data_IF_924360174095
#
_entry.id   IF_924360174095
#
_cell.length_a   1.000
_cell.length_b   1.000
_cell.length_c   1.000
_cell.angle_alpha   90.00
_cell.angle_beta   90.00
_cell.angle_gamma   90.00
#
_symmetry.space_group_name_H-M   'P 1'
#
loop_
_entity.id
_entity.type
_entity.pdbx_description
1 polymer ?
#
# COMPACT_ATOMS: atom_id res chain seq x y z
N UNK A 1 -2.95 -45.47 7.87
CA UNK A 1 -2.20 -43.72 8.10
C UNK A 1 -0.49 -44.37 8.28
N UNK A 2 -0.45 -45.30 9.58
CA UNK A 2 0.88 -45.21 10.16
C UNK A 2 1.86 -45.91 9.23
N UNK A 3 1.30 -46.85 8.36
CA UNK A 3 2.59 -47.29 6.93
C UNK A 3 2.68 -46.28 6.37
N UNK A 4 1.98 -45.05 5.45
CA UNK A 4 2.06 -44.17 4.73
C UNK A 4 3.26 -42.99 5.60
N UNK A 5 3.27 -42.76 6.86
CA UNK A 5 3.85 -41.79 7.76
C UNK A 5 5.35 -42.37 7.43
N UNK A 6 5.22 -43.57 7.46
CA UNK A 6 6.81 -44.81 7.81
C UNK A 6 7.38 -44.81 6.65
N UNK A 7 6.88 -44.65 5.35
CA UNK A 7 7.33 -44.52 4.08
C UNK A 7 7.21 -42.94 3.95
N UNK A 8 6.63 -42.00 4.35
CA UNK A 8 7.33 -40.60 4.20
C UNK A 8 8.66 -40.74 5.54
N UNK A 9 8.93 -40.93 6.22
CA UNK A 9 10.36 -41.13 7.00
C UNK A 9 9.83 -40.40 8.32
N UNK A 10 8.44 -40.29 8.61
CA UNK A 10 7.65 -39.40 9.50
C UNK A 10 7.51 -40.30 10.88
N UNK A 11 8.31 -40.07 12.02
CA UNK A 11 8.21 -40.84 13.28
C UNK A 11 7.11 -39.75 14.36
N UNK A 12 5.37 -40.37 14.63
CA UNK A 12 5.20 -40.00 15.24
C UNK A 12 4.88 -40.46 16.66
N UNK A 13 5.06 -39.52 18.11
CA UNK A 13 4.50 -40.03 18.98
C UNK A 13 3.46 -41.30 19.16
N UNK A 14 3.26 -42.13 20.15
CA UNK A 14 1.82 -42.29 20.23
C UNK A 14 0.63 -41.79 20.66
N UNK A 15 0.70 -40.59 21.29
CA UNK A 15 0.02 -39.76 22.21
C UNK A 15 -0.78 -39.04 20.81
N UNK A 16 0.47 -38.78 19.90
CA UNK A 16 0.32 -37.72 18.51
C UNK A 16 -0.68 -38.44 17.61
N UNK A 17 -1.08 -39.65 17.18
CA UNK A 17 -2.27 -40.46 16.96
C UNK A 17 -3.27 -39.97 17.36
N UNK A 18 -3.74 -39.65 18.05
CA UNK A 18 -4.90 -39.48 19.19
C UNK A 18 -5.54 -38.01 18.62
N UNK A 19 -4.67 -37.26 18.05
CA UNK A 19 -5.06 -36.05 18.24
C UNK A 19 -6.30 -35.51 16.91
N UNK A 20 -6.57 -34.80 17.07
CA UNK A 20 -7.58 -34.40 15.75
C UNK A 20 -7.11 -33.96 14.30
N UNK A 21 -7.75 -33.89 13.40
CA UNK A 21 -7.25 -34.01 11.94
C UNK A 21 -6.22 -33.06 11.93
N UNK A 22 -6.78 -31.52 12.36
CA UNK A 22 -5.77 -29.78 12.19
C UNK A 22 -4.30 -29.91 12.66
N UNK A 23 -4.38 -30.33 14.47
CA UNK A 23 -3.17 -30.52 14.84
C UNK A 23 -2.16 -32.05 14.19
N UNK A 24 -3.05 -32.87 13.84
CA UNK A 24 -2.43 -34.21 13.61
C UNK A 24 -1.57 -33.45 12.28
N UNK A 25 -2.36 -33.28 11.30
CA UNK A 25 -1.40 -32.66 10.05
C UNK A 25 -0.27 -31.52 10.71
N UNK A 26 -0.64 -30.75 11.10
CA UNK A 26 0.17 -29.55 11.30
C UNK A 26 1.65 -30.24 12.17
N UNK A 27 1.25 -31.36 13.04
CA UNK A 27 2.66 -31.85 13.34
C UNK A 27 3.33 -32.80 12.26
N UNK A 28 2.35 -33.29 11.41
CA UNK A 28 3.02 -34.74 10.31
C UNK A 28 3.63 -33.36 9.51
N UNK A 29 3.25 -32.40 8.51
CA UNK A 29 3.46 -31.89 7.74
C UNK A 29 5.05 -30.77 8.95
N UNK A 30 4.83 -30.27 9.67
CA UNK A 30 6.23 -29.72 10.02
C UNK A 30 7.56 -30.45 9.98
N UNK A 31 7.03 -32.18 10.09
CA UNK A 31 8.11 -32.98 10.14
C UNK A 31 8.85 -33.36 8.88
N UNK A 32 7.60 -33.42 8.01
CA UNK A 32 7.69 -33.77 6.65
C UNK A 32 8.43 -32.72 5.78
N UNK A 33 7.94 -31.26 5.74
CA UNK A 33 8.67 -30.26 5.43
C UNK A 33 9.91 -29.28 5.97
N UNK A 34 9.80 -30.02 7.39
CA UNK A 34 11.07 -29.28 8.44
C UNK A 34 10.78 -27.83 8.68
N UNK A 35 12.06 -27.30 9.32
CA UNK A 35 11.65 -25.43 9.14
C UNK A 35 11.74 -24.76 8.14
N UNK A 36 11.09 -23.66 7.94
CA UNK A 36 11.36 -22.98 6.82
C UNK A 36 12.24 -22.31 6.42
N UNK A 37 13.55 -22.86 6.49
CA UNK A 37 14.85 -22.10 6.74
C UNK A 37 15.68 -21.89 5.17
N UNK A 38 14.68 -22.77 4.33
CA UNK A 38 15.10 -22.16 2.69
C UNK A 38 14.50 -21.06 2.38
N UNK A 39 13.31 -20.62 2.73
CA UNK A 39 12.17 -19.72 2.39
C UNK A 39 12.79 -18.71 3.23
N UNK A 40 13.47 -18.39 4.14
CA UNK A 40 14.19 -18.05 5.49
C UNK A 40 15.80 -17.63 4.96
N UNK A 41 16.47 -18.03 4.26
CA UNK A 41 17.75 -17.77 3.77
C UNK A 41 18.04 -17.15 2.30
N UNK A 42 16.27 -17.46 1.94
CA UNK A 42 16.33 -17.16 0.62
C UNK A 42 15.45 -15.54 0.71
N UNK A 43 14.84 -15.71 1.33
CA UNK A 43 14.28 -13.75 1.93
C UNK A 43 16.30 -13.02 2.39
N UNK A 44 16.60 -13.23 3.10
CA UNK A 44 17.89 -12.41 3.47
C UNK A 44 19.00 -12.60 2.45
N UNK A 45 19.34 -13.69 2.16
CA UNK A 45 20.34 -13.54 0.15
C UNK A 45 19.46 -12.29 -0.57
N UNK A 46 18.36 -12.81 -0.81
CA UNK A 46 17.59 -11.83 -2.09
C UNK A 46 17.21 -10.60 -1.84
N UNK A 47 16.43 -10.41 -0.74
CA UNK A 47 15.53 -9.62 -0.58
C UNK A 47 16.66 -8.16 0.37
N UNK A 48 16.66 -7.34 -0.59
CA UNK A 48 17.47 -6.09 0.18
C UNK A 48 16.93 -5.36 0.61
N UNK A 49 17.35 -4.47 2.05
CA UNK A 49 16.67 -4.05 2.82
C UNK A 49 16.46 -2.68 2.18
N UNK A 50 15.67 -1.85 3.05
CA UNK A 50 15.07 -0.44 2.18
C UNK A 50 15.87 0.60 1.75
N UNK A 51 17.19 1.02 2.57
CA UNK A 51 18.14 1.47 2.46
C UNK A 51 18.91 1.21 1.00
N UNK A 52 19.44 -0.02 0.88
CA UNK A 52 19.84 -0.99 -0.22
C UNK A 52 19.48 -0.56 -1.51
N UNK A 53 18.29 -0.73 -1.71
CA UNK A 53 17.27 -0.77 -2.79
C UNK A 53 16.72 0.66 -3.05
N UNK A 54 17.10 1.77 -2.34
CA UNK A 54 16.29 2.81 -1.90
C UNK A 54 16.80 3.52 -3.39
N UNK A 55 18.50 3.43 -3.94
CA UNK A 55 18.53 3.96 -5.42
C UNK A 55 17.61 3.86 -6.67
N UNK A 56 18.10 1.93 -6.26
CA UNK A 56 17.54 1.27 -7.56
C UNK A 56 15.94 1.37 -7.70
N UNK A 57 15.01 1.60 -6.63
CA UNK A 57 13.67 1.69 -6.53
C UNK A 57 13.22 3.20 -7.02
N UNK A 58 14.09 4.24 -6.45
CA UNK A 58 13.55 5.63 -7.09
C UNK A 58 14.18 5.57 -8.78
N UNK A 59 14.82 5.33 -9.00
CA UNK A 59 15.47 5.18 -10.36
C UNK A 59 14.12 4.90 -11.46
N UNK A 60 13.25 3.47 -10.97
CA UNK A 60 12.46 3.37 -11.93
C UNK A 60 11.32 3.61 -11.46
N UNK A 61 10.94 4.36 -10.16
CA UNK A 61 9.61 5.15 -10.34
C UNK A 61 9.10 6.11 -10.11
N UNK A 62 10.22 6.56 -9.80
CA UNK A 62 9.83 8.25 -9.57
C UNK A 62 10.08 9.15 -10.88
N UNK A 63 10.01 10.48 -11.57
CA UNK A 63 9.62 10.86 -12.82
C UNK A 63 10.25 12.35 -12.78
N UNK A 64 10.52 12.50 -11.65
CA UNK A 64 11.46 13.80 -11.82
C UNK A 64 13.24 13.53 -12.06
N UNK A 65 14.04 14.35 -12.09
CA UNK A 65 15.24 14.41 -12.16
C UNK A 65 15.76 13.76 -10.90
N UNK A 66 17.20 12.94 -11.26
CA UNK A 66 17.59 12.26 -10.17
C UNK A 66 18.81 12.75 -9.45
N UNK A 67 19.08 14.05 -9.89
CA UNK A 67 20.32 14.79 -9.70
C UNK A 67 20.17 16.12 -8.44
N UNK A 68 18.17 16.12 -7.65
CA UNK A 68 17.70 16.70 -7.59
C UNK A 68 17.98 16.70 -5.80
N UNK A 69 18.04 17.51 -4.48
CA UNK A 69 18.41 17.13 -3.33
C UNK A 69 17.04 16.44 -3.07
N UNK A 70 15.56 16.54 -3.35
CA UNK A 70 14.81 15.41 -3.03
C UNK A 70 14.95 13.98 -3.36
N UNK A 71 15.54 13.91 -4.72
CA UNK A 71 15.58 12.61 -5.57
C UNK A 71 16.92 11.89 -4.34
N UNK A 72 18.14 12.94 -4.29
CA UNK A 72 18.98 12.61 -3.65
C UNK A 72 18.88 11.62 -1.93
N UNK A 73 18.07 12.36 -1.37
CA UNK A 73 17.40 11.88 0.07
C UNK A 73 16.84 10.69 -0.35
N UNK A 74 15.98 10.47 -1.21
CA UNK A 74 15.02 9.75 -1.50
C UNK A 74 16.32 8.22 -1.89
N UNK A 75 17.13 8.32 -2.57
CA UNK A 75 18.26 7.24 -3.16
C UNK A 75 19.10 6.87 -1.65
N UNK A 76 19.08 7.75 -0.91
CA UNK A 76 19.75 7.42 0.68
C UNK A 76 18.59 7.03 1.73
N UNK A 77 17.71 6.85 1.32
CA UNK A 77 16.67 6.90 2.30
C UNK A 77 16.75 7.60 3.64
N UNK A 78 17.07 8.73 3.38
CA UNK A 78 17.46 9.86 4.99
C UNK A 78 16.48 10.14 5.43
N UNK A 79 16.12 9.60 6.83
CA UNK A 79 15.29 10.16 8.12
C UNK A 79 15.02 11.59 8.56
N UNK A 80 16.02 12.40 7.84
CA UNK A 80 16.10 13.67 7.99
C UNK A 80 15.62 15.11 7.19
N UNK A 81 16.05 14.39 5.96
CA UNK A 81 15.82 14.75 4.67
C UNK A 81 14.38 15.25 4.43
N UNK A 82 14.18 15.72 3.13
CA UNK A 82 12.61 16.53 2.93
C UNK A 82 11.65 14.98 2.90
N UNK A 83 10.36 15.60 3.40
CA UNK A 83 9.67 14.36 3.42
C UNK A 83 9.13 14.09 2.09
N UNK A 84 9.14 12.39 1.62
CA UNK A 84 8.40 12.27 0.50
C UNK A 84 7.72 10.59 0.80
N UNK A 85 6.77 10.95 0.72
CA UNK A 85 6.19 9.46 0.50
C UNK A 85 5.80 9.25 -0.67
N UNK A 86 5.59 7.71 -0.76
CA UNK A 86 4.59 6.82 -2.38
C UNK A 86 3.24 6.47 -1.35
N UNK A 87 1.99 6.94 -1.94
CA UNK A 87 0.91 6.14 -1.39
C UNK A 87 0.15 5.40 -2.59
N UNK A 88 0.40 3.90 -2.01
CA UNK A 88 0.14 2.87 -2.92
C UNK A 88 -1.46 2.25 -3.00
N UNK A 89 -2.13 2.13 -1.92
CA UNK A 89 -3.08 1.69 -1.55
C UNK A 89 -4.09 2.76 -0.71
N UNK A 90 -5.11 2.37 -0.76
CA UNK A 90 -6.28 2.97 0.69
C UNK A 90 -6.76 2.04 1.01
N UNK A 91 -7.46 2.29 2.32
CA UNK A 91 -7.80 1.09 3.17
C UNK A 91 -9.33 2.21 3.21
N UNK A 92 -10.53 1.01 3.86
CA UNK A 92 -11.33 1.42 4.58
C UNK A 92 -11.01 2.20 5.90
N UNK A 93 -10.90 3.57 6.89
CA UNK A 93 -11.29 4.25 7.99
C UNK A 93 -11.78 3.37 8.77
N UNK A 94 -11.70 3.18 10.19
CA UNK A 94 -12.59 2.11 11.27
C UNK A 94 -14.16 2.24 11.20
N UNK A 95 -14.73 3.66 10.88
CA UNK A 95 -15.73 4.30 10.70
C UNK A 95 -16.50 4.36 9.47
N UNK A 96 -16.05 3.61 8.30
CA UNK A 96 -16.32 3.58 6.88
C UNK A 96 -17.07 4.62 6.07
N UNK A 97 -16.50 5.77 6.49
CA UNK A 97 -17.09 7.36 6.52
C UNK A 97 -15.28 7.65 5.18
N UNK A 98 -14.37 7.67 5.11
CA UNK A 98 -13.44 7.75 4.47
C UNK A 98 -11.78 6.68 4.00
N UNK A 99 -11.13 6.97 4.16
CA UNK A 99 -9.79 6.14 3.76
C UNK A 99 -8.85 6.31 4.22
N UNK A 100 -8.19 5.60 4.87
CA UNK A 100 -6.69 5.62 5.53
C UNK A 100 -6.05 5.36 3.74
N UNK A 101 -4.71 6.43 4.06
CA UNK A 101 -3.51 6.17 2.77
C UNK A 101 -2.67 4.99 3.43
N UNK A 102 -2.27 4.48 2.53
CA UNK A 102 -1.35 3.39 2.88
C UNK A 102 -0.13 3.69 1.66
N UNK A 103 1.15 3.90 2.38
CA UNK A 103 2.10 4.49 1.70
C UNK A 103 3.53 4.00 2.00
N UNK A 104 4.71 3.99 1.44
CA UNK A 104 6.03 4.13 1.75
C UNK A 104 6.54 5.23 2.32
N UNK A 105 7.30 5.64 2.75
CA UNK A 105 8.47 6.44 3.55
C UNK A 105 9.28 6.79 2.32
N UNK A 106 9.78 7.60 1.81
CA UNK A 106 11.13 7.25 0.96
C UNK A 106 12.32 7.81 1.14
N UNK A 107 11.89 9.36 1.93
CA UNK A 107 12.73 10.27 2.37
C UNK A 107 12.11 11.17 3.77
N UNK A 108 12.84 11.68 4.55
CA UNK A 108 12.30 12.76 5.65
C UNK A 108 11.84 11.80 6.67
N UNK A 109 10.62 12.30 7.99
CA UNK A 109 10.12 11.43 9.24
C UNK A 109 8.56 12.54 8.72
N UNK A 110 7.58 11.35 8.56
CA UNK A 110 6.15 12.03 8.78
C UNK A 110 5.94 12.02 10.16
N UNK A 111 5.07 13.03 10.32
CA UNK A 111 4.66 12.95 12.01
C UNK A 111 3.49 13.94 11.74
N UNK A 112 2.47 12.78 13.41
CA UNK A 112 1.13 13.09 12.89
C UNK A 112 0.44 14.45 13.61
N UNK A 113 -0.11 15.50 13.05
CA UNK A 113 -0.45 16.72 12.59
C UNK A 113 0.46 18.07 11.80
N UNK A 114 0.92 16.90 10.98
CA UNK A 114 1.67 17.55 10.01
C UNK A 114 1.06 18.53 8.90
N UNK A 115 0.93 19.36 8.18
CA UNK A 115 0.65 19.90 7.03
C UNK A 115 1.56 19.24 6.17
N UNK A 116 0.91 18.48 4.75
CA UNK A 116 1.70 18.39 3.51
C UNK A 116 1.11 18.31 2.51
N UNK A 117 1.92 18.51 1.11
CA UNK A 117 0.98 18.35 -0.45
C UNK A 117 0.76 17.18 -0.69
N UNK A 118 -0.48 17.15 -1.01
CA UNK A 118 -0.89 15.62 -1.50
C UNK A 118 -0.73 16.04 -3.08
N UNK A 119 -0.09 15.11 -3.88
CA UNK A 119 0.04 15.28 -5.45
C UNK A 119 -0.13 14.19 -5.77
N UNK A 120 -1.36 14.05 -6.90
CA UNK A 120 -2.25 13.51 -7.38
C UNK A 120 -1.71 12.40 -8.47
N UNK A 121 -2.41 11.86 -9.42
CA UNK A 121 -1.91 11.01 -10.11
C UNK A 121 -1.48 11.90 -11.55
N UNK A 122 -2.52 12.76 -11.67
CA UNK A 122 -2.30 13.79 -12.65
C UNK A 122 -1.47 15.12 -12.90
N UNK A 123 -1.18 15.16 -11.42
CA UNK A 123 -0.34 16.47 -11.11
C UNK A 123 1.40 16.55 -11.92
N UNK A 124 1.20 18.10 -12.42
CA UNK A 124 2.84 18.43 -12.99
C UNK A 124 3.18 19.74 -12.44
N UNK A 125 4.54 19.76 -12.76
CA UNK A 125 4.64 21.74 -12.24
C UNK A 125 3.95 22.23 -13.17
N UNK A 126 3.70 22.35 -13.82
CA UNK A 126 2.78 23.54 -14.72
C UNK A 126 1.08 23.89 -14.35
N UNK A 127 0.81 22.34 -14.20
CA UNK A 127 -0.56 22.31 -13.70
C UNK A 127 -0.60 21.58 -12.29
N UNK A 128 -1.00 22.52 -11.10
CA UNK A 128 -1.16 22.35 -9.93
C UNK A 128 -2.80 22.03 -9.70
N UNK A 129 -3.72 21.92 -10.44
CA UNK A 129 -4.90 21.31 -10.37
C UNK A 129 -5.37 20.23 -9.39
N UNK A 130 -4.35 19.31 -9.45
CA UNK A 130 -4.25 17.87 -8.71
C UNK A 130 -3.18 18.33 -7.50
N UNK A 131 -3.36 18.62 -7.18
CA UNK A 131 -2.62 19.04 -5.85
C UNK A 131 -3.04 20.09 -4.59
N UNK A 132 -3.42 19.29 -3.50
CA UNK A 132 -4.03 19.58 -2.11
C UNK A 132 -2.74 20.03 -0.95
N UNK A 133 -3.49 20.51 -0.29
CA UNK A 133 -2.76 20.89 1.09
C UNK A 133 -3.82 20.31 1.82
N UNK A 134 -3.16 19.25 2.69
CA UNK A 134 -4.27 18.44 3.84
C UNK A 134 -3.24 18.43 4.84
N UNK A 135 -3.72 18.06 6.29
CA UNK A 135 -3.35 17.67 7.38
C UNK A 135 -3.24 16.24 7.77
N UNK A 136 -2.09 15.82 8.17
CA UNK A 136 -1.98 14.07 8.37
C UNK A 136 -3.05 14.01 10.02
N UNK A 137 -4.18 13.69 10.49
CA UNK A 137 -4.58 13.27 11.72
C UNK A 137 -4.22 12.33 12.49
N UNK A 138 -3.63 11.15 11.90
CA UNK A 138 -3.43 10.06 12.61
C UNK A 138 -2.25 9.82 11.79
N UNK A 139 -1.09 8.89 12.62
CA UNK A 139 -0.07 7.97 11.61
C UNK A 139 -0.07 6.61 12.60
N UNK A 140 -0.11 6.08 11.41
CA UNK A 140 -0.38 4.29 12.08
C UNK A 140 1.19 3.33 11.47
N UNK A 141 1.62 2.06 12.40
CA UNK A 141 1.94 1.19 11.41
C UNK A 141 0.77 0.11 11.47
N UNK A 142 0.96 -0.23 10.29
CA UNK A 142 -0.08 -1.15 9.92
C UNK A 142 0.48 -2.25 9.65
N UNK A 143 -0.17 -3.38 10.60
CA UNK A 143 -0.01 -4.79 10.93
C UNK A 143 -1.06 -5.20 10.42
N UNK A 144 -1.35 -6.14 9.10
CA UNK A 144 -2.11 -6.93 8.68
C UNK A 144 -3.61 -6.06 8.93
N UNK A 145 -4.34 -6.29 10.24
CA UNK A 145 -5.41 -5.83 10.79
C UNK A 145 -5.73 -4.75 11.88
N UNK A 146 -4.06 -4.42 12.06
CA UNK A 146 -3.83 -3.91 13.57
C UNK A 146 -3.45 -2.69 13.10
N UNK A 147 -3.67 -1.68 13.55
CA UNK A 147 -3.29 -0.02 13.62
C UNK A 147 -2.06 0.49 14.87
N UNK A 148 -1.52 0.35 14.59
CA UNK A 148 -0.66 0.95 15.68
C UNK A 148 0.05 2.37 15.87
N UNK A 149 -1.12 3.24 16.67
CA UNK A 149 -0.43 4.58 16.52
C UNK A 149 0.75 4.83 17.08
N UNK A 150 1.61 5.83 16.38
CA UNK A 150 2.64 6.50 15.83
C UNK A 150 2.87 8.01 16.25
N UNK A 151 3.55 8.37 16.78
CA UNK A 151 4.30 10.10 16.38
C UNK A 151 4.45 10.17 15.39
N UNK A 152 5.36 9.36 14.98
CA UNK A 152 5.86 9.69 13.56
C UNK A 152 6.91 8.24 12.42
N UNK A 153 7.10 8.34 11.75
CA UNK A 153 7.07 7.44 10.94
C UNK A 153 8.65 7.79 10.28
N UNK A 154 10.14 7.15 10.47
CA UNK A 154 10.89 7.59 9.20
C UNK A 154 11.11 7.30 8.14
N UNK A 155 11.45 7.59 6.85
CA UNK A 155 12.15 6.76 6.06
C UNK A 155 12.23 5.39 5.75
N UNK A 156 12.22 4.46 4.81
CA UNK A 156 12.29 3.13 4.93
C UNK A 156 11.16 2.21 5.21
N UNK A 157 10.30 3.22 6.21
CA UNK A 157 9.33 2.31 6.78
C UNK A 157 7.57 2.42 6.14
N UNK A 158 6.74 1.48 6.20
CA UNK A 158 5.31 1.81 5.65
C UNK A 158 4.66 2.57 6.62
N UNK A 159 3.78 3.41 6.35
CA UNK A 159 2.77 4.21 7.38
C UNK A 159 1.64 4.30 6.83
N UNK A 160 0.50 4.16 7.53
CA UNK A 160 -0.74 4.57 7.29
C UNK A 160 -1.59 6.03 7.96
N UNK A 161 -1.96 6.48 6.99
CA UNK A 161 -2.23 8.09 7.13
C UNK A 161 -3.64 8.37 7.17
N UNK A 162 -4.18 9.24 8.25
CA UNK A 162 -5.54 9.52 8.40
C UNK A 162 -5.83 10.80 7.98
N UNK A 163 -6.81 11.37 7.20
CA UNK A 163 -7.32 12.78 7.07
C UNK A 163 -6.62 13.62 5.99
N UNK A 164 -5.94 12.53 4.87
CA UNK A 164 -5.45 12.94 3.29
C UNK A 164 -6.20 12.27 2.29
N UNK A 165 -7.32 11.87 2.31
CA UNK A 165 -7.78 10.75 1.05
C UNK A 165 -8.35 11.51 0.45
N UNK A 166 -8.69 12.51 0.69
CA UNK A 166 -9.99 12.79 0.16
C UNK A 166 -9.87 13.77 -1.47
N UNK A 167 -8.42 13.98 -1.80
CA UNK A 167 -8.26 14.34 -3.02
C UNK A 167 -7.34 12.93 -3.40
N UNK A 168 -7.06 11.74 -2.68
CA UNK A 168 -6.66 10.61 -3.62
C UNK A 168 -7.37 9.74 -4.12
N UNK A 169 -6.84 9.35 -5.70
CA UNK A 169 -8.16 8.48 -6.27
C UNK A 169 -7.75 7.06 -6.35
N UNK A 170 -6.29 6.62 -6.53
CA UNK A 170 -5.63 5.77 -6.03
C UNK A 170 -4.54 5.89 -5.61
N UNK A 171 -3.78 6.62 -6.48
CA UNK A 171 -2.07 6.41 -5.77
C UNK A 171 -1.81 8.02 -5.66
N UNK A 172 -0.67 8.56 -4.55
CA UNK A 172 -0.50 10.08 -4.80
C UNK A 172 1.00 9.77 -4.21
N UNK A 173 1.58 11.01 -4.39
CA UNK A 173 2.73 11.70 -3.90
C UNK A 173 2.81 12.39 -3.04
N UNK A 174 3.07 12.15 -1.29
CA UNK A 174 2.88 13.13 -0.37
C UNK A 174 4.07 13.92 -0.06
N UNK A 175 4.44 15.43 -0.78
CA UNK A 175 5.78 15.81 0.08
C UNK A 175 5.15 16.85 1.14
N UNK A 176 6.16 17.47 1.91
CA UNK A 176 6.33 18.57 2.84
C UNK A 176 5.67 19.78 2.21
N UNK A 177 5.00 20.34 2.92
CA UNK A 177 4.34 21.95 2.88
C UNK A 177 5.24 22.69 1.96
N UNK A 178 6.48 23.17 2.32
CA UNK A 178 7.48 23.59 2.23
C UNK A 178 8.91 23.26 1.74
N UNK A 179 9.44 23.13 0.10
CA UNK A 179 10.52 22.51 -0.06
C UNK A 179 11.11 24.01 -0.94
N UNK A 180 12.04 24.17 -1.33
CA UNK A 180 13.62 25.06 -2.17
C UNK A 180 13.17 24.63 -3.69
N UNK A 181 12.96 23.09 -3.73
CA UNK A 181 13.00 22.28 -5.09
C UNK A 181 11.21 21.66 -5.07
N UNK A 182 11.56 22.23 -6.96
CA UNK A 182 10.08 21.23 -7.09
C UNK A 182 9.96 19.45 -7.04
N UNK A 183 8.58 19.01 -6.52
CA UNK A 183 8.12 18.03 -6.48
C UNK A 183 7.77 16.85 -7.81
N UNK A 184 7.99 16.16 -8.44
CA UNK A 184 7.54 15.24 -8.92
C UNK A 184 6.84 14.01 -8.16
N UNK A 185 5.79 13.25 -9.46
CA UNK A 185 5.05 12.70 -8.92
C UNK A 185 5.77 11.37 -8.72
N UNK A 186 5.52 9.89 -7.92
CA UNK A 186 5.83 8.63 -8.36
C UNK A 186 4.57 8.03 -9.55
N UNK A 187 5.27 7.42 -10.66
CA UNK A 187 4.71 6.96 -11.20
C UNK A 187 3.56 6.14 -10.63
N UNK A 188 1.92 6.66 -11.41
CA UNK A 188 1.34 5.43 -11.26
C UNK A 188 1.15 3.85 -11.06
N UNK A 189 0.60 3.26 -10.58
CA UNK A 189 0.54 1.77 -10.25
C UNK A 189 -0.55 1.10 -10.99
N UNK A 190 0.43 0.50 -12.51
CA UNK A 190 -0.11 -0.06 -13.85
C UNK A 190 -0.13 -1.59 -13.55
N UNK A 191 -1.31 -2.00 -13.73
CA UNK A 191 -1.43 -3.50 -13.44
C UNK A 191 -1.86 -4.08 -15.05
N UNK A 192 -1.18 -5.07 -15.43
CA UNK A 192 -1.08 -5.46 -16.66
C UNK A 192 -2.61 -6.44 -16.76
N UNK A 193 -3.40 -5.91 -15.98
CA UNK A 193 -4.60 -7.03 -16.02
C UNK A 193 -5.38 -6.62 -17.13
N UNK A 194 -6.35 -6.99 -17.91
CA UNK A 194 -7.54 -7.05 -18.65
C UNK A 194 -8.61 -6.95 -17.33
N UNK A 195 -9.49 -6.09 -18.30
CA UNK A 195 -10.96 -6.61 -17.16
C UNK A 195 -11.62 -7.58 -17.61
N UNK A 196 -11.86 -8.85 -17.21
CA UNK A 196 -12.79 -10.01 -17.79
C UNK A 196 -14.36 -9.86 -17.27
N UNK A 197 -14.56 -8.92 -17.11
CA UNK A 197 -15.96 -8.35 -17.20
C UNK A 197 -16.34 -6.99 -17.07
N UNK A 198 -17.34 -6.54 -17.65
CA UNK A 198 -17.75 -5.46 -17.60
C UNK A 198 -19.15 -5.19 -17.30
N UNK A 199 -19.71 -4.68 -17.05
CA UNK A 199 -21.63 -4.76 -16.25
C UNK A 199 -21.55 -3.23 -16.34
N UNK A 200 -23.13 -2.87 -17.01
CA UNK A 200 -23.40 -1.68 -17.16
C UNK A 200 -24.32 -2.01 -15.75
N UNK A 201 -24.65 -0.57 -14.63
CA UNK A 201 -25.29 -0.50 -13.81
C UNK A 201 -25.82 0.51 -13.95
N UNK A 202 -27.65 0.02 -13.31
CA UNK A 202 -28.36 1.48 -13.13
C UNK A 202 -29.18 2.03 -12.03
N UNK A 203 -29.16 2.54 -10.87
CA UNK A 203 -30.07 2.63 -10.22
C UNK A 203 -31.76 2.36 -10.39
N UNK A 204 -32.10 1.68 -9.83
CA UNK A 204 -33.85 1.15 -9.67
C UNK A 204 -34.78 2.39 -9.43
N UNK A 205 -34.32 3.58 -8.77
CA UNK A 205 -35.19 4.80 -8.34
C UNK A 205 -33.95 5.49 -8.97
N UNK A 206 -34.48 6.53 -9.98
CA UNK A 206 -33.68 7.90 -10.60
C UNK A 206 -33.04 8.61 -9.55
N UNK A 207 -33.79 9.24 -8.52
CA UNK A 207 -33.54 9.70 -7.45
C UNK A 207 -31.99 9.09 -6.15
N UNK A 208 -32.20 8.14 -6.57
CA UNK A 208 -30.59 7.45 -5.95
C UNK A 208 -29.15 8.11 -6.86
N UNK A 209 -29.52 8.03 -7.86
CA UNK A 209 -28.49 8.51 -8.86
C UNK A 209 -27.33 8.97 -7.95
N UNK A 210 -27.01 9.69 -7.16
CA UNK A 210 -26.35 10.37 -6.78
C UNK A 210 -25.04 9.63 -5.63
N UNK A 211 -26.06 8.73 -4.99
CA UNK A 211 -25.54 7.75 -4.00
C UNK A 211 -24.80 6.84 -4.56
N UNK A 212 -24.94 6.22 -5.72
CA UNK A 212 -24.73 5.45 -6.64
C UNK A 212 -23.57 5.23 -7.05
N UNK A 213 -23.06 7.06 -7.49
CA UNK A 213 -22.40 7.65 -7.97
C UNK A 213 -20.91 7.59 -6.95
N UNK A 214 -21.38 8.09 -5.45
CA UNK A 214 -20.49 8.13 -4.66
C UNK A 214 -20.38 6.57 -4.17
N UNK A 215 -20.91 5.43 -4.38
CA UNK A 215 -20.32 4.13 -3.90
C UNK A 215 -19.45 3.73 -4.85
N UNK A 216 -19.50 4.12 -6.48
CA UNK A 216 -18.83 3.51 -7.41
C UNK A 216 -17.68 4.70 -7.71
N UNK A 217 -17.79 6.06 -7.05
CA UNK A 217 -16.11 6.54 -6.42
C UNK A 217 -15.51 5.95 -5.34
N UNK A 218 -15.56 5.07 -4.22
CA UNK A 218 -15.74 4.19 -3.27
C UNK A 218 -14.69 3.50 -3.71
N UNK A 219 -15.46 2.42 -4.48
CA UNK A 219 -15.26 1.30 -5.17
C UNK A 219 -13.79 1.46 -5.93
N UNK A 220 -13.83 2.29 -6.36
CA UNK A 220 -12.35 2.35 -7.12
C UNK A 220 -11.55 2.94 -6.73
N UNK A 221 -12.03 4.33 -5.82
CA UNK A 221 -10.55 3.88 -4.71
C UNK A 221 -10.13 3.09 -3.73
N UNK A 222 -10.89 2.01 -3.24
CA UNK A 222 -10.71 0.62 -2.62
C UNK A 222 -10.00 -0.08 -3.36
N UNK A 223 -10.59 -0.53 -4.56
CA UNK A 223 -10.09 -1.75 -5.35
C UNK A 223 -8.92 -1.12 -6.56
N UNK A 224 -7.35 -1.35 -6.66
CA UNK A 224 -6.70 -0.62 -7.87
C UNK A 224 -6.79 -0.56 -9.10
N UNK A 225 -7.52 -2.24 -9.37
CA UNK A 225 -7.61 -3.09 -10.29
C UNK A 225 -8.81 -2.13 -11.13
N UNK A 226 -10.18 -1.98 -10.45
CA UNK A 226 -11.02 -1.79 -10.97
C UNK A 226 -11.26 -0.27 -11.28
N UNK A 227 -12.11 -0.24 -12.28
CA UNK A 227 -12.47 0.96 -13.33
C UNK A 227 -13.70 1.53 -13.68
N UNK A 228 -14.05 2.59 -12.84
CA UNK A 228 -15.44 2.80 -12.88
C UNK A 228 -15.93 3.85 -14.03
N UNK A 229 -16.84 4.15 -15.05
CA UNK A 229 -16.64 4.70 -15.83
C UNK A 229 -18.52 5.23 -15.99
N UNK A 230 -18.43 6.44 -15.87
CA UNK A 230 -19.94 7.10 -15.69
C UNK A 230 -20.06 7.35 -17.88
N UNK A 231 -21.32 7.15 -17.86
CA UNK A 231 -21.90 7.40 -19.56
C UNK A 231 -22.71 8.08 -19.38
N UNK A 232 -23.00 9.33 -20.06
CA UNK A 232 -24.39 9.82 -20.17
C UNK A 232 -24.72 9.17 -21.41
N UNK A 233 -26.09 8.63 -21.86
CA UNK A 233 -26.58 8.42 -22.76
C UNK A 233 -27.96 9.44 -22.92
N UNK A 234 -27.40 10.07 -23.56
CA UNK A 234 -28.60 11.41 -24.38
C UNK A 234 -29.26 10.36 -25.05
N UNK A 235 -31.01 10.46 -24.83
CA UNK A 235 -31.71 9.75 -25.65
C UNK A 235 -32.41 10.53 -26.00
#
# INVERSE_FOLDING_TARGET
>A
MKKTLRSLGIRLKEKEYGLNVKPLLRVVLAQFFGPPSGFVDMVVEHVPSPAANASKRIQQIYTGPLDTEIAEAMQKCDPEGPLVIHVTKLYDNEEATGFDAFGRVFSGTVKTGQTVRVLGESYTIDDEEDMTMQKVSNAWIYESRYRVPVDGVPAGNWVLLGGIDSSIIKTATIVQQKWKEDAYIFRPLRFPTAATLKVAIEPMNPSELPKMLDGLRRINKSYPVVTTKVRIIMK
#
